data_IF_129675096410
#
_entry.id   IF_129675096410
#
_cell.length_a   1.000
_cell.length_b   1.000
_cell.length_c   1.000
_cell.angle_alpha   90.00
_cell.angle_beta   90.00
_cell.angle_gamma   90.00
#
_symmetry.space_group_name_H-M   'P 1'
#
loop_
_entity.id
_entity.type
_entity.pdbx_description
1 polymer ?
#
# COMPACT_ATOMS: atom_id res chain seq x y z
N UNK A 1 -20.34 4.85 33.89
CA UNK A 1 -19.86 5.41 32.18
C UNK A 1 -19.52 3.92 31.20
N UNK A 2 -20.27 3.62 30.57
CA UNK A 2 -19.71 2.71 29.61
C UNK A 2 -19.36 3.12 28.21
N UNK A 3 -18.08 3.24 28.07
CA UNK A 3 -17.67 3.82 26.57
C UNK A 3 -16.85 2.42 25.67
N UNK A 4 -17.65 2.70 24.76
CA UNK A 4 -17.30 1.43 23.39
C UNK A 4 -16.01 1.96 22.47
N UNK A 5 -15.12 1.19 23.19
CA UNK A 5 -13.20 1.55 22.40
C UNK A 5 -13.44 0.38 20.75
N UNK A 6 -12.80 1.13 19.92
CA UNK A 6 -12.66 0.50 18.77
C UNK A 6 -11.78 -0.96 18.87
N UNK A 7 -12.68 -1.76 18.73
CA UNK A 7 -11.97 -3.37 18.85
C UNK A 7 -9.80 -3.10 17.83
N UNK A 8 -10.06 -2.66 16.92
CA UNK A 8 -9.08 -2.15 16.21
C UNK A 8 -8.51 -0.44 16.39
N UNK A 9 -7.44 -0.25 15.57
CA UNK A 9 -7.38 0.94 15.70
C UNK A 9 -6.14 1.26 14.20
N UNK A 10 -6.52 0.26 13.14
CA UNK A 10 -5.44 0.14 11.95
C UNK A 10 -5.26 1.48 11.19
N UNK A 11 -6.38 2.60 10.80
CA UNK A 11 -5.78 3.54 10.76
C UNK A 11 -5.03 4.66 10.87
N UNK A 12 -4.03 4.37 12.39
CA UNK A 12 -2.96 4.89 13.06
C UNK A 12 -1.87 4.64 12.49
N UNK A 13 -1.45 3.81 11.37
CA UNK A 13 -0.44 3.20 10.69
C UNK A 13 -0.60 4.29 9.14
N UNK A 14 0.22 4.84 8.76
CA UNK A 14 0.56 5.64 7.47
C UNK A 14 0.71 4.87 6.56
N UNK A 15 1.82 4.16 6.42
CA UNK A 15 2.46 3.33 5.91
C UNK A 15 2.12 1.62 5.54
N UNK A 16 1.90 0.99 4.40
CA UNK A 16 1.91 -0.70 4.48
C UNK A 16 2.89 -1.22 5.56
N UNK A 17 3.79 -1.21 5.44
CA UNK A 17 4.85 -1.72 6.16
C UNK A 17 4.94 -1.63 7.73
N UNK A 18 4.37 -0.52 8.31
CA UNK A 18 3.77 -0.38 9.31
C UNK A 18 2.91 -1.06 9.81
N UNK A 19 1.78 -0.55 9.12
CA UNK A 19 0.40 -1.48 9.30
C UNK A 19 0.21 -2.87 9.26
N UNK A 20 1.21 -3.31 8.23
CA UNK A 20 1.84 -5.48 8.59
C UNK A 20 2.55 -5.89 9.19
N UNK A 21 3.53 -4.38 9.60
CA UNK A 21 4.13 -4.86 10.87
C UNK A 21 3.87 -4.92 12.17
N UNK A 22 2.93 -4.50 11.88
CA UNK A 22 1.91 -4.18 13.58
C UNK A 22 1.92 -5.56 14.20
N UNK A 23 1.62 -6.60 13.45
CA UNK A 23 1.08 -7.83 13.91
C UNK A 23 -0.69 -7.94 14.17
N UNK A 24 -1.17 -7.15 13.91
CA UNK A 24 -2.86 -7.01 14.01
C UNK A 24 -3.57 -7.67 12.96
N UNK A 25 -4.12 -9.18 13.31
CA UNK A 25 -4.54 -9.55 12.19
C UNK A 25 -5.99 -9.22 11.42
N UNK A 26 -6.40 -8.27 11.95
CA UNK A 26 -7.63 -7.40 11.88
C UNK A 26 -7.10 -6.30 10.43
N UNK A 27 -5.73 -6.18 10.77
CA UNK A 27 -5.61 -5.01 9.94
C UNK A 27 -4.87 -5.35 8.40
N UNK A 28 -4.94 -4.81 7.49
CA UNK A 28 -4.53 -4.84 6.01
C UNK A 28 -4.09 -3.50 5.52
N UNK A 29 -3.39 -3.62 4.13
CA UNK A 29 -3.49 -2.40 3.44
C UNK A 29 -3.84 -2.61 2.10
N UNK A 30 -4.96 -1.16 2.10
CA UNK A 30 -5.85 -0.95 0.78
C UNK A 30 -5.47 -0.18 -0.04
N UNK A 31 -4.79 -1.03 -1.59
CA UNK A 31 -3.70 0.10 -1.84
C UNK A 31 -3.82 1.06 -2.55
N UNK A 32 -5.15 1.31 -2.86
CA UNK A 32 -5.70 2.31 -3.69
C UNK A 32 -6.20 3.66 -2.59
N UNK A 33 -6.64 2.80 -1.69
CA UNK A 33 -6.92 4.23 -0.72
C UNK A 33 -6.00 4.61 0.04
N UNK A 34 -4.21 3.66 -0.08
CA UNK A 34 -3.13 4.09 0.78
C UNK A 34 -3.58 4.64 2.32
N UNK A 35 -4.11 3.39 2.85
CA UNK A 35 -5.04 3.27 4.51
C UNK A 35 -4.65 1.58 4.61
N UNK A 36 -4.24 1.99 5.86
CA UNK A 36 -4.53 0.93 6.87
C UNK A 36 -5.48 0.21 7.32
N UNK A 37 -6.50 -0.82 6.86
CA UNK A 37 -8.12 -0.80 7.53
C UNK A 37 -8.05 -2.99 7.64
N UNK A 38 -9.20 -2.66 7.89
CA UNK A 38 -10.26 -4.12 7.85
C UNK A 38 -10.32 -4.35 6.63
N UNK A 39 -10.26 -5.54 5.95
CA UNK A 39 -10.15 -6.26 4.80
C UNK A 39 -12.09 -5.43 4.07
N UNK A 40 -13.31 -5.53 4.95
CA UNK A 40 -14.60 -5.50 4.94
C UNK A 40 -14.59 -3.74 4.19
N UNK A 41 -13.27 -2.89 4.98
CA UNK A 41 -13.64 -1.57 5.20
C UNK A 41 -12.72 -1.24 3.54
N UNK A 42 -12.37 -2.17 2.90
CA UNK A 42 -11.52 -1.58 1.70
C UNK A 42 -12.04 -2.30 0.03
N UNK A 43 -12.72 -1.05 -0.53
CA UNK A 43 -13.24 -1.42 -1.45
C UNK A 43 -12.79 -2.21 -2.35
N UNK A 44 -13.62 -3.58 -2.98
CA UNK A 44 -13.39 -4.52 -3.98
C UNK A 44 -11.95 -5.26 -3.91
N UNK A 45 -11.57 -5.35 -2.10
CA UNK A 45 -10.50 -6.01 -1.79
C UNK A 45 -10.40 -7.08 -2.10
N UNK A 46 -11.17 -7.80 -2.98
CA UNK A 46 -10.94 -9.39 -3.17
C UNK A 46 -10.69 -9.49 -4.53
N UNK A 47 -10.21 -8.08 -5.17
CA UNK A 47 -9.37 -8.38 -6.56
C UNK A 47 -8.11 -8.40 -6.50
N UNK A 48 -7.01 -9.07 -7.24
CA UNK A 48 -6.16 -8.71 -7.26
C UNK A 48 -5.57 -7.34 -7.19
N UNK A 49 -4.12 -7.34 -6.16
CA UNK A 49 -3.62 -6.31 -6.09
C UNK A 49 -4.97 -4.74 -4.79
N UNK A 50 -5.57 -5.20 -4.84
CA UNK A 50 -6.34 -4.43 -3.80
C UNK A 50 -6.15 -4.30 -2.54
N UNK A 51 -5.93 -5.70 -1.95
CA UNK A 51 -5.64 -5.36 -0.40
C UNK A 51 -4.45 -6.57 -0.30
N UNK A 52 -3.82 -5.93 0.75
CA UNK A 52 -2.13 -6.20 0.94
C UNK A 52 -2.29 -7.17 2.53
N UNK A 53 -2.03 -8.28 2.51
CA UNK A 53 -2.26 -8.84 3.67
C UNK A 53 -0.82 -9.87 3.89
N UNK A 54 0.16 -9.25 3.74
CA UNK A 54 1.37 -9.55 4.54
C UNK A 54 2.44 -8.60 3.76
N UNK A 55 3.16 -7.76 4.23
CA UNK A 55 4.39 -7.08 4.08
C UNK A 55 5.06 -7.26 2.62
N UNK A 56 4.99 -9.16 2.04
CA UNK A 56 5.50 -9.25 0.57
C UNK A 56 4.90 -8.40 -0.11
N UNK A 57 3.61 -8.04 -0.49
CA UNK A 57 2.60 -7.82 -1.01
C UNK A 57 2.35 -6.23 -0.94
N UNK A 58 2.95 -5.50 -0.24
CA UNK A 58 3.03 -4.06 -0.30
C UNK A 58 3.79 -3.82 -1.77
N UNK A 59 3.03 -2.94 -2.18
CA UNK A 59 3.77 -1.99 -3.38
C UNK A 59 4.87 -1.29 -3.09
N UNK A 60 5.71 -1.76 -4.48
CA UNK A 60 7.24 -1.69 -4.63
C UNK A 60 7.50 -0.92 -5.64
N UNK A 61 8.09 0.17 -5.76
CA UNK A 61 8.23 1.11 -7.09
C UNK A 61 9.67 0.98 -7.27
N UNK A 62 10.42 0.85 -8.40
CA UNK A 62 11.78 0.42 -8.47
C UNK A 62 11.62 1.96 -9.79
N UNK A 63 13.09 2.43 -9.95
CA UNK A 63 13.43 3.67 -10.88
C UNK A 63 14.75 3.65 -11.34
N UNK A 64 14.65 3.50 -12.53
CA UNK A 64 15.90 3.76 -13.71
C UNK A 64 16.22 4.99 -14.64
N UNK A 65 17.25 5.44 -14.45
CA UNK A 65 18.23 5.17 -14.05
C UNK A 65 18.18 5.24 -12.38
N UNK A 66 18.63 5.08 -11.10
CA UNK A 66 18.54 5.45 -9.86
C UNK A 66 18.97 7.00 -9.30
N UNK A 67 19.99 7.09 -10.47
CA UNK A 67 20.50 8.51 -10.18
C UNK A 67 20.73 9.10 -11.22
N UNK A 68 20.80 10.60 -10.99
CA UNK A 68 20.98 11.42 -12.44
C UNK A 68 21.67 12.56 -12.19
N UNK A 69 22.91 12.72 -12.95
CA UNK A 69 23.60 14.42 -12.76
C UNK A 69 22.61 15.46 -12.85
N UNK A 70 23.46 16.09 -11.87
CA UNK A 70 22.61 17.76 -11.42
C UNK A 70 22.63 18.60 -13.36
N UNK A 71 24.07 17.85 -14.00
CA UNK A 71 24.25 18.62 -14.95
C UNK A 71 23.03 17.84 -16.35
N UNK A 72 22.49 16.90 -16.01
CA UNK A 72 22.07 16.28 -17.56
C UNK A 72 20.39 16.27 -16.86
N UNK A 73 19.44 17.44 -17.10
CA UNK A 73 18.22 17.71 -17.42
C UNK A 73 17.63 16.68 -18.21
N UNK A 74 15.94 16.32 -18.15
CA UNK A 74 15.74 15.87 -19.18
C UNK A 74 15.71 14.69 -19.36
N UNK A 75 16.67 13.82 -18.40
CA UNK A 75 17.12 12.23 -18.57
C UNK A 75 15.53 11.12 -18.88
N UNK A 76 15.09 10.48 -19.67
CA UNK A 76 14.45 9.69 -19.54
C UNK A 76 14.40 8.62 -18.51
N UNK A 77 13.35 8.40 -17.70
CA UNK A 77 13.05 7.35 -16.44
C UNK A 77 12.15 6.44 -16.65
N UNK A 78 12.60 5.32 -16.39
CA UNK A 78 11.73 3.82 -16.17
C UNK A 78 11.32 3.50 -15.08
N UNK A 79 10.21 3.27 -14.59
CA UNK A 79 9.91 3.36 -13.22
C UNK A 79 8.97 1.64 -13.53
N UNK A 80 9.35 0.43 -12.48
CA UNK A 80 8.61 -0.38 -12.34
C UNK A 80 8.17 -0.99 -10.89
N UNK A 81 6.88 -1.12 -10.58
CA UNK A 81 5.91 -1.46 -10.45
C UNK A 81 5.91 -3.09 -9.87
N UNK A 82 5.70 -3.29 -8.14
CA UNK A 82 5.30 -5.13 -8.43
C UNK A 82 4.28 -4.58 -7.10
N UNK A 83 3.40 -5.56 -7.30
CA UNK A 83 2.20 -6.07 -6.23
C UNK A 83 0.97 -4.87 -6.32
N UNK A 84 1.48 -3.92 -7.23
CA UNK A 84 0.01 -3.13 -7.98
C UNK A 84 -0.81 -3.14 -8.44
N UNK A 85 -2.11 -2.82 -8.29
CA UNK A 85 -3.38 -3.10 -9.28
C UNK A 85 -3.18 -2.09 -10.79
N UNK A 86 -3.25 -3.43 -11.39
CA UNK A 86 -3.11 -2.83 -13.22
C UNK A 86 -4.45 -2.12 -13.38
N UNK A 87 -4.44 -1.02 -13.45
CA UNK A 87 -5.98 -0.68 -14.67
C UNK A 87 -6.12 -1.52 -15.63
N UNK A 88 -7.51 -2.07 -15.92
CA UNK A 88 -7.65 -2.93 -17.00
C UNK A 88 -7.21 -1.89 -18.50
N UNK A 89 -6.49 -2.41 -19.35
CA UNK A 89 -6.72 -1.73 -20.72
C UNK A 89 -8.18 -2.35 -20.92
N UNK A 90 -8.58 -0.78 -21.07
CA UNK A 90 -9.90 -0.58 -21.88
C UNK A 90 -9.57 -1.13 -23.32
#
# INVERSE_FOLDING_TARGET
QVTQVPIESCEQYGTCGECLSSGDPHCGWCVLHNICSQRSRCERADEPYRFAASITQCVKVSVYPASIAVSEPSVPVSTLQRNAHSRPRL
#
